data_IF_226343948374
#
_entry.id   IF_226343948374
#
_cell.length_a   1.000
_cell.length_b   1.000
_cell.length_c   1.000
_cell.angle_alpha   90.00
_cell.angle_beta   90.00
_cell.angle_gamma   90.00
#
_symmetry.space_group_name_H-M   'P 1'
#
loop_
_entity.id
_entity.type
_entity.pdbx_description
1 polymer ?
#
# COMPACT_ATOMS: atom_id res chain seq x y z
N UNK A 1 -2.86 14.76 -9.22
CA UNK A 1 -2.38 14.92 -10.82
C UNK A 1 -0.69 14.40 -10.54
N UNK A 2 0.07 12.75 -10.37
CA UNK A 2 1.71 12.55 -10.15
C UNK A 2 1.56 13.28 -11.69
N UNK A 3 2.54 13.80 -11.32
CA UNK A 3 3.74 14.36 -13.34
C UNK A 3 4.76 12.70 -13.33
N UNK A 4 4.03 12.28 -14.55
CA UNK A 4 4.51 11.19 -15.09
C UNK A 4 6.27 11.68 -14.65
N UNK A 5 7.07 11.34 -14.10
CA UNK A 5 8.78 11.61 -14.88
C UNK A 5 8.93 11.06 -15.55
N UNK A 6 9.55 11.88 -16.24
CA UNK A 6 10.39 12.03 -17.70
C UNK A 6 11.42 10.53 -17.48
N UNK A 7 10.88 9.38 -18.51
CA UNK A 7 11.99 8.44 -18.85
C UNK A 7 13.72 8.28 -18.28
N UNK A 8 13.81 9.75 -18.73
CA UNK A 8 15.18 10.20 -18.23
C UNK A 8 15.85 10.61 -16.76
N UNK A 9 14.40 11.29 -16.50
CA UNK A 9 14.59 11.71 -14.90
C UNK A 9 14.29 9.72 -14.16
N UNK A 10 13.86 9.07 -14.52
CA UNK A 10 13.00 7.89 -13.61
C UNK A 10 14.64 6.90 -13.57
N UNK A 11 15.47 7.15 -14.73
CA UNK A 11 16.46 6.13 -15.30
C UNK A 11 17.95 7.02 -14.12
N UNK A 12 17.95 8.42 -13.92
CA UNK A 12 18.82 8.91 -13.44
C UNK A 12 18.29 8.81 -11.66
N UNK A 13 17.41 8.84 -11.46
CA UNK A 13 16.63 8.47 -10.21
C UNK A 13 17.46 7.16 -9.32
N UNK A 14 17.12 6.30 -10.47
CA UNK A 14 17.45 5.07 -10.34
C UNK A 14 19.06 4.61 -10.38
N UNK A 15 19.54 5.38 -10.82
CA UNK A 15 21.08 5.28 -10.77
C UNK A 15 21.62 5.61 -9.31
N UNK A 16 20.84 6.58 -9.07
CA UNK A 16 21.02 7.23 -7.95
C UNK A 16 21.52 6.43 -6.58
N UNK A 17 20.28 5.70 -6.00
CA UNK A 17 20.14 4.56 -5.60
C UNK A 17 20.71 3.21 -5.62
N UNK A 18 20.78 2.78 -7.31
CA UNK A 18 21.27 1.87 -7.52
C UNK A 18 22.86 1.32 -6.82
N UNK A 19 23.71 0.29 -6.50
CA UNK A 19 25.09 -0.02 -5.83
C UNK A 19 25.82 -0.17 -7.18
N UNK A 20 25.20 -0.20 -8.59
CA UNK A 20 25.82 -0.49 -9.39
C UNK A 20 25.94 -1.99 -10.00
N UNK A 21 24.89 -2.89 -9.67
CA UNK A 21 24.62 -3.94 -9.82
C UNK A 21 23.12 -4.51 -10.73
N UNK A 22 22.46 -3.06 -10.61
CA UNK A 22 21.57 -2.80 -12.10
C UNK A 22 19.93 -3.02 -11.57
N UNK A 23 19.87 -3.29 -10.08
CA UNK A 23 18.74 -3.95 -9.25
C UNK A 23 18.51 -2.96 -8.10
N UNK A 24 17.29 -2.56 -8.02
CA UNK A 24 17.28 -1.92 -6.19
C UNK A 24 16.18 -3.01 -5.43
N UNK A 25 17.53 -3.50 -4.15
CA UNK A 25 16.90 -3.82 -3.38
C UNK A 25 15.86 -2.99 -1.91
N UNK A 26 15.30 -4.23 -1.60
CA UNK A 26 14.47 -3.26 -0.50
C UNK A 26 14.95 -2.26 0.22
N UNK A 27 16.12 -2.58 0.52
CA UNK A 27 17.10 -1.13 1.25
C UNK A 27 17.21 0.19 0.74
N UNK A 28 17.51 -0.41 -1.01
CA UNK A 28 17.87 0.94 -1.41
C UNK A 28 16.64 1.50 -1.62
N UNK A 29 15.22 0.83 -2.19
CA UNK A 29 13.81 1.80 -2.29
C UNK A 29 13.54 2.01 -0.93
N UNK A 30 13.92 1.94 0.24
CA UNK A 30 13.33 2.17 1.50
C UNK A 30 14.12 3.43 1.59
N UNK A 31 15.90 4.01 1.08
CA UNK A 31 16.31 4.94 1.40
C UNK A 31 15.80 5.87 0.38
N UNK A 32 15.12 5.68 -1.25
CA UNK A 32 14.83 6.22 -2.31
C UNK A 32 13.68 7.06 -1.49
N UNK A 33 12.33 6.56 -0.72
CA UNK A 33 11.50 6.77 -0.40
C UNK A 33 11.67 7.38 0.67
N UNK A 34 12.57 8.02 1.79
CA UNK A 34 12.95 8.05 2.86
C UNK A 34 13.74 9.61 1.76
N UNK A 35 14.00 9.87 1.27
CA UNK A 35 14.85 10.61 0.06
C UNK A 35 14.04 11.58 -0.40
N UNK A 36 12.99 10.95 -1.07
CA UNK A 36 12.29 11.84 -2.36
C UNK A 36 10.87 12.00 -1.61
N UNK A 37 10.52 11.11 -0.91
CA UNK A 37 8.56 11.21 -0.22
C UNK A 37 9.01 10.86 1.22
N UNK A 38 9.46 11.95 2.03
CA UNK A 38 9.45 11.60 3.42
C UNK A 38 8.45 11.45 4.02
N UNK A 39 7.30 11.92 3.44
CA UNK A 39 6.41 11.57 4.03
C UNK A 39 5.35 10.39 4.13
N UNK A 40 6.09 9.38 3.07
CA UNK A 40 5.58 8.27 2.94
C UNK A 40 6.42 7.11 3.58
N UNK A 41 7.80 7.39 4.48
CA UNK A 41 8.63 6.77 5.00
C UNK A 41 8.40 6.20 5.97
N UNK A 42 7.44 6.59 7.02
CA UNK A 42 6.93 5.48 8.00
C UNK A 42 5.86 4.79 7.47
N UNK A 43 5.24 4.58 6.85
CA UNK A 43 4.16 3.60 6.53
C UNK A 43 4.95 2.54 5.54
N UNK A 44 5.35 1.65 6.61
CA UNK A 44 5.99 0.74 6.13
C UNK A 44 5.22 -0.71 5.43
N UNK A 45 4.19 -1.17 5.73
CA UNK A 45 2.71 -1.88 4.75
C UNK A 45 3.21 -1.19 3.18
N UNK A 46 2.36 -0.16 3.50
CA UNK A 46 2.18 0.77 1.93
C UNK A 46 3.89 0.62 0.82
N UNK A 47 4.80 0.80 1.85
CA UNK A 47 5.77 0.88 1.20
C UNK A 47 6.21 -0.87 0.32
N UNK A 48 6.08 -1.60 1.44
CA UNK A 48 6.16 -3.29 1.14
C UNK A 48 5.16 -3.84 0.13
N UNK A 49 3.48 -3.16 0.06
CA UNK A 49 2.81 -3.77 -0.79
C UNK A 49 3.28 -3.14 -2.31
N UNK A 50 4.14 -1.65 -1.94
CA UNK A 50 4.20 -1.29 -3.40
C UNK A 50 5.59 -2.04 -4.07
N UNK A 51 6.77 -2.12 -3.15
CA UNK A 51 7.52 -3.07 -3.85
C UNK A 51 7.67 -4.07 -4.46
N UNK A 52 6.11 -5.47 -3.72
CA UNK A 52 5.49 -6.20 -4.09
C UNK A 52 4.87 -6.27 -5.74
N UNK A 53 4.50 -5.45 -5.74
CA UNK A 53 3.67 -4.95 -6.94
C UNK A 53 4.26 -4.21 -7.91
N UNK A 54 5.49 -3.66 -7.52
CA UNK A 54 6.24 -3.36 -8.57
C UNK A 54 6.90 -4.36 -9.21
N UNK A 55 7.89 -5.24 -8.34
CA UNK A 55 8.66 -6.20 -8.88
C UNK A 55 7.82 -7.48 -9.64
N UNK A 56 7.38 -7.17 -10.70
CA UNK A 56 6.93 -8.17 -11.93
C UNK A 56 7.22 -9.28 -12.48
N UNK A 57 8.73 -9.12 -12.22
CA UNK A 57 9.60 -10.22 -12.48
C UNK A 57 9.28 -11.52 -11.52
N UNK A 58 9.59 -11.03 -9.98
CA UNK A 58 9.52 -12.22 -9.18
C UNK A 58 10.86 -12.39 -8.37
N UNK A 59 11.67 -11.37 -8.93
CA UNK A 59 13.37 -11.71 -8.39
C UNK A 59 13.57 -10.79 -7.19
N UNK A 60 12.90 -10.69 -6.67
CA UNK A 60 12.77 -9.89 -5.66
C UNK A 60 13.40 -8.71 -5.17
N UNK A 61 13.46 -8.16 -6.22
CA UNK A 61 14.58 -6.68 -6.42
C UNK A 61 13.42 -5.77 -7.68
N UNK A 62 13.47 -4.83 -7.65
CA UNK A 62 12.57 -3.97 -8.37
C UNK A 62 13.88 -3.47 -9.63
N UNK A 63 13.67 -3.88 -10.70
CA UNK A 63 14.77 -3.33 -12.53
C UNK A 63 14.43 -1.74 -12.83
N UNK A 64 15.08 -1.62 -13.55
CA UNK A 64 14.74 -0.32 -14.20
C UNK A 64 13.46 -0.18 -14.98
N UNK A 65 12.80 -1.26 -15.78
CA UNK A 65 11.58 -1.14 -16.10
C UNK A 65 10.54 -0.82 -14.81
N UNK A 66 10.72 -1.52 -13.74
CA UNK A 66 9.82 -1.72 -13.32
C UNK A 66 9.43 -0.64 -11.98
N UNK A 67 10.54 0.02 -11.69
CA UNK A 67 11.58 1.49 -11.08
C UNK A 67 10.00 2.62 -10.97
N UNK A 68 9.40 2.87 -12.73
CA UNK A 68 8.80 3.82 -12.95
C UNK A 68 7.71 3.84 -12.20
N UNK A 69 7.06 2.10 -11.85
CA UNK A 69 5.72 2.24 -11.33
C UNK A 69 6.15 2.59 -9.76
N UNK A 70 6.75 2.58 -9.49
CA UNK A 70 7.03 2.25 -7.72
C UNK A 70 6.23 3.45 -7.55
N UNK A 71 6.32 4.66 -7.58
CA UNK A 71 5.97 5.86 -7.10
C UNK A 71 4.44 5.70 -7.48
N UNK A 72 3.65 5.96 -8.35
CA UNK A 72 2.29 5.64 -8.40
C UNK A 72 1.89 4.26 -7.35
N UNK A 73 2.46 3.20 -7.27
CA UNK A 73 1.95 2.50 -6.26
C UNK A 73 2.04 2.51 -4.81
N UNK A 74 3.37 3.62 -4.48
CA UNK A 74 3.75 4.15 -2.98
C UNK A 74 2.31 5.00 -2.93
N UNK A 75 1.78 5.63 -4.13
CA UNK A 75 0.75 7.07 -3.66
C UNK A 75 -0.28 5.65 -3.38
N UNK A 76 -0.38 5.06 -4.11
CA UNK A 76 -1.98 3.94 -4.03
C UNK A 76 -1.94 3.37 -2.89
N UNK A 77 -1.01 2.68 -2.48
CA UNK A 77 -0.91 2.16 -1.02
C UNK A 77 -0.52 2.87 0.11
N UNK A 78 -0.26 4.05 0.19
CA UNK A 78 -0.45 5.04 1.06
C UNK A 78 -1.82 5.32 1.66
N UNK A 79 -2.74 5.90 0.20
CA UNK A 79 -3.85 6.41 0.80
C UNK A 79 -5.13 5.28 0.81
N UNK A 80 -4.49 3.68 0.55
CA UNK A 80 -5.64 2.69 0.90
C UNK A 80 -5.02 2.51 2.52
N UNK A 81 -3.68 2.67 2.88
CA UNK A 81 -3.29 2.30 4.48
C UNK A 81 -3.53 3.91 4.88
N UNK A 82 -3.92 4.56 4.60
CA UNK A 82 -4.85 5.89 5.34
C UNK A 82 -6.16 5.68 5.73
N UNK A 83 -6.85 4.78 4.69
CA UNK A 83 -8.18 4.50 4.95
C UNK A 83 -8.44 3.66 6.20
N UNK A 84 -7.55 2.37 6.08
CA UNK A 84 -7.21 1.40 6.96
C UNK A 84 -7.09 1.94 8.09
N UNK A 85 -5.83 2.73 8.49
CA UNK A 85 -5.91 3.40 9.47
C UNK A 85 -7.03 4.31 10.25
N UNK A 86 -8.00 5.02 9.52
CA UNK A 86 -8.88 5.08 9.72
C UNK A 86 -9.85 4.55 10.36
N UNK A 87 -9.88 3.69 10.16
CA UNK A 87 -10.85 2.32 10.41
C UNK A 87 -10.52 1.67 11.92
N UNK A 88 -9.28 0.95 11.48
CA UNK A 88 -8.44 0.86 13.05
C UNK A 88 -8.58 1.65 14.03
N UNK A 89 -9.21 1.60 15.22
CA UNK A 89 -9.20 2.85 15.96
C UNK A 89 -8.73 2.09 17.11
N UNK A 90 -8.58 1.10 17.71
CA UNK A 90 -7.66 0.31 18.84
C UNK A 90 -6.15 0.41 18.23
N UNK A 91 -5.83 0.40 17.02
CA UNK A 91 -4.40 0.44 16.55
C UNK A 91 -3.89 -1.39 16.44
N UNK A 92 -4.96 -2.03 16.51
CA UNK A 92 -4.26 -3.50 16.77
C UNK A 92 -3.75 -4.25 15.21
N UNK A 93 -3.82 -2.55 13.85
CA UNK A 93 -3.34 -3.52 13.16
C UNK A 93 -3.97 -4.23 11.94
N UNK A 94 -5.54 -4.39 12.48
CA UNK A 94 -6.76 -5.15 12.03
C UNK A 94 -7.94 -4.74 12.00
N UNK A 95 -8.85 -4.66 11.02
CA UNK A 95 -10.05 -4.07 11.24
C UNK A 95 -11.11 -5.13 11.37
N UNK A 96 -11.55 -5.04 12.67
CA UNK A 96 -12.86 -5.83 13.40
C UNK A 96 -14.05 -5.44 13.04
N UNK A 97 -15.05 -6.18 12.85
CA UNK A 97 -16.38 -6.12 12.17
C UNK A 97 -16.83 -4.60 12.73
N UNK A 98 -17.01 -4.74 14.06
CA UNK A 98 -17.32 -3.40 14.67
C UNK A 98 -16.34 -1.57 13.99
N UNK A 99 -15.61 -2.52 13.93
CA UNK A 99 -14.51 -0.96 13.12
C UNK A 99 -15.19 -0.77 11.94
N UNK A 100 -15.10 -1.70 11.25
CA UNK A 100 -15.55 -2.01 9.88
C UNK A 100 -17.07 -1.35 9.89
N UNK A 101 -18.09 -1.93 10.40
CA UNK A 101 -19.72 -1.29 10.84
C UNK A 101 -19.41 -0.10 10.91
N UNK A 102 -18.56 0.95 11.74
CA UNK A 102 -18.50 2.41 12.25
C UNK A 102 -18.03 3.08 11.00
N UNK A 103 -17.40 2.60 10.38
CA UNK A 103 -16.53 3.15 9.12
C UNK A 103 -17.60 3.39 8.20
N UNK A 104 -18.67 2.15 7.70
CA UNK A 104 -19.66 2.61 7.20
C UNK A 104 -20.86 3.70 7.14
N UNK A 105 -21.19 3.49 8.55
CA UNK A 105 -21.98 4.60 9.68
C UNK A 105 -21.18 5.89 9.46
N UNK A 106 -20.26 6.03 9.06
CA UNK A 106 -19.45 7.85 8.89
C UNK A 106 -19.47 7.98 7.61
N UNK A 107 -20.14 7.00 6.60
CA UNK A 107 -19.92 7.62 5.19
C UNK A 107 -21.80 7.60 4.59
N UNK A 108 -22.22 8.10 5.84
CA UNK A 108 -23.96 8.07 5.94
C UNK A 108 -24.50 6.99 4.46
N UNK A 109 -23.50 6.01 4.95
CA UNK A 109 -24.90 4.51 4.40
C UNK A 109 -25.27 4.16 5.81
N UNK A 110 -26.31 4.73 5.63
CA UNK A 110 -27.25 4.50 6.92
C UNK A 110 -27.81 2.64 6.96
N UNK A 111 -27.02 1.75 7.32
CA UNK A 111 -27.34 0.34 6.99
C UNK A 111 -27.59 -0.03 8.33
N UNK A 112 -29.14 -0.52 8.62
CA UNK A 112 -29.34 -1.47 9.60
C UNK A 112 -29.57 -2.22 9.48
N UNK A 113 -29.01 -3.11 8.23
CA UNK A 113 -28.73 -4.58 7.41
C UNK A 113 -27.85 -5.14 8.17
N UNK A 114 -27.73 -5.42 9.31
CA UNK A 114 -26.18 -6.02 9.99
C UNK A 114 -25.52 -7.33 8.94
N UNK A 115 -26.92 -7.95 8.44
CA UNK A 115 -26.52 -8.87 7.96
C UNK A 115 -25.76 -9.46 6.81
N UNK A 116 -26.69 -8.06 5.58
CA UNK A 116 -25.54 -7.68 4.23
C UNK A 116 -24.20 -7.08 4.57
N UNK A 117 -24.03 -6.07 6.24
CA UNK A 117 -22.68 -5.62 6.49
C UNK A 117 -21.93 -7.10 6.27
N UNK A 118 -22.27 -8.35 6.96
CA UNK A 118 -21.74 -9.33 7.57
C UNK A 118 -21.12 -10.23 6.45
N UNK A 119 -21.85 -9.85 5.40
CA UNK A 119 -21.52 -10.69 4.27
C UNK A 119 -20.56 -9.95 3.28
N UNK A 120 -20.73 -8.74 3.25
CA UNK A 120 -19.25 -7.85 2.77
C UNK A 120 -17.72 -8.12 3.59
N UNK A 121 -18.51 -7.89 4.55
CA UNK A 121 -16.87 -8.05 5.51
C UNK A 121 -16.40 -9.90 5.66
N UNK A 122 -16.98 -10.62 5.44
CA UNK A 122 -16.55 -11.77 5.23
C UNK A 122 -15.80 -11.97 4.08
N UNK A 123 -16.64 -10.98 2.87
CA UNK A 123 -16.01 -11.35 1.22
C UNK A 123 -14.47 -10.68 1.09
N UNK A 124 -14.29 -9.53 2.25
CA UNK A 124 -13.09 -9.10 2.39
C UNK A 124 -12.48 -10.01 3.35
N UNK A 125 -12.99 -10.65 4.20
CA UNK A 125 -11.99 -11.65 5.08
C UNK A 125 -11.84 -13.01 4.56
N UNK A 126 -10.56 -12.71 3.37
CA UNK A 126 -10.63 -14.47 2.69
C UNK A 126 -9.72 -14.88 2.87
N UNK A 127 -9.21 -14.33 4.36
CA UNK A 127 -8.22 -15.90 5.35
C UNK A 127 -9.40 -16.14 5.85
N UNK A 128 -10.58 -15.98 6.45
CA UNK A 128 -11.56 -16.11 7.46
C UNK A 128 -10.77 -16.06 8.68
N UNK A 129 -10.03 -15.10 8.91
CA UNK A 129 -9.49 -14.93 10.27
C UNK A 129 -10.37 -13.90 11.52
N UNK A 130 -11.78 -13.44 10.92
CA UNK A 130 -12.91 -12.86 11.42
C UNK A 130 -12.78 -11.18 11.63
N UNK A 131 -10.96 -11.07 10.94
CA UNK A 131 -10.73 -9.70 11.22
C UNK A 131 -10.08 -9.11 9.49
N UNK A 132 -10.39 -8.10 9.03
CA UNK A 132 -9.72 -7.75 7.68
C UNK A 132 -8.42 -7.28 7.82
N UNK A 133 -7.36 -7.93 7.69
CA UNK A 133 -6.39 -7.65 7.34
C UNK A 133 -5.77 -6.31 6.42
N UNK A 134 -4.58 -5.42 6.65
CA UNK A 134 -4.15 -4.83 5.22
C UNK A 134 -3.90 -5.34 4.02
N UNK A 135 -3.76 -6.64 4.29
CA UNK A 135 -3.41 -7.95 2.90
C UNK A 135 -4.38 -8.03 2.17
N UNK A 136 -5.59 -7.76 3.06
CA UNK A 136 -7.04 -8.37 2.22
C UNK A 136 -7.50 -7.12 1.39
N UNK A 137 -7.21 -6.08 1.57
CA UNK A 137 -7.70 -4.96 0.85
C UNK A 137 -6.38 -4.26 -0.10
N UNK A 138 -5.76 -5.28 -0.57
CA UNK A 138 -4.39 -4.67 -1.57
C UNK A 138 -3.88 -5.52 -2.48
#
# INVERSE_FOLDING_TARGET
MTKTQSETDIKKLFKQFDNGNGVLSLAEIDKAIIRLYPQFANNKPAIMRAYKAADTSGNGFVELAEFGKIVDLLHYYNEISQVFQQLDKNKDKRISFNEFKKGYDLLNQDSDDEEALREEFNSIDTNHGGYILFDEVC
#
